data_IF_101987314026
#
_entry.id   IF_101987314026
#
_cell.length_a   1.000
_cell.length_b   1.000
_cell.length_c   1.000
_cell.angle_alpha   90.00
_cell.angle_beta   90.00
_cell.angle_gamma   90.00
#
_symmetry.space_group_name_H-M   'P 1'
#
loop_
_entity.id
_entity.type
_entity.pdbx_description
1 polymer ?
#
# COMPACT_ATOMS: atom_id res chain seq x y z
N UNK A 1 -60.79 14.37 -13.80
CA UNK A 1 -59.24 14.56 -14.12
C UNK A 1 -58.04 14.55 -13.04
N UNK A 2 -58.52 13.67 -11.89
CA UNK A 2 -57.79 13.55 -10.69
C UNK A 2 -56.83 12.15 -10.79
N UNK A 3 -57.21 11.48 -11.35
CA UNK A 3 -56.51 10.10 -11.38
C UNK A 3 -55.26 10.14 -12.37
N UNK A 4 -55.29 10.94 -13.26
CA UNK A 4 -54.05 10.90 -13.98
C UNK A 4 -52.40 11.74 -13.45
N UNK A 5 -52.72 12.60 -12.45
CA UNK A 5 -51.55 12.89 -12.00
C UNK A 5 -50.79 12.21 -10.85
N UNK A 6 -51.85 11.11 -10.56
CA UNK A 6 -51.59 10.26 -9.77
C UNK A 6 -50.48 9.08 -9.94
N UNK A 7 -50.75 8.71 -11.23
CA UNK A 7 -49.60 7.83 -11.91
C UNK A 7 -49.02 8.29 -12.77
N UNK A 8 -48.73 9.81 -12.83
CA UNK A 8 -47.89 10.65 -13.57
C UNK A 8 -46.99 10.91 -12.47
N UNK A 9 -47.20 10.73 -11.27
CA UNK A 9 -46.36 11.22 -10.11
C UNK A 9 -45.27 9.51 -9.38
N UNK A 10 -46.11 8.70 -10.13
CA UNK A 10 -45.53 7.46 -9.81
C UNK A 10 -44.14 6.72 -10.40
N UNK A 11 -44.16 7.51 -12.10
CA UNK A 11 -43.32 7.54 -13.09
C UNK A 11 -42.10 8.08 -12.17
N UNK A 12 -42.53 9.59 -11.61
CA UNK A 12 -41.32 10.36 -11.65
C UNK A 12 -40.18 9.91 -10.21
N UNK A 13 -40.78 9.08 -9.28
CA UNK A 13 -40.07 8.63 -8.36
C UNK A 13 -39.25 7.22 -9.14
N UNK A 14 -39.32 6.41 -9.65
CA UNK A 14 -38.84 5.57 -10.05
C UNK A 14 -37.59 5.40 -11.14
N UNK A 15 -37.57 7.44 -11.45
CA UNK A 15 -36.72 7.55 -12.95
C UNK A 15 -35.31 7.88 -12.27
N UNK A 16 -35.70 8.39 -10.30
CA UNK A 16 -34.29 8.56 -9.21
C UNK A 16 -33.52 7.83 -8.78
N UNK A 17 -33.99 6.46 -9.24
CA UNK A 17 -33.68 5.35 -8.38
C UNK A 17 -32.52 4.70 -10.08
N UNK A 18 -32.41 5.40 -10.76
CA UNK A 18 -31.60 4.77 -12.29
C UNK A 18 -30.02 5.11 -11.54
N UNK A 19 -29.48 4.46 -11.31
CA UNK A 19 -27.88 4.39 -11.85
C UNK A 19 -26.56 5.20 -11.48
N UNK A 20 -26.56 4.49 -10.25
CA UNK A 20 -25.60 4.84 -9.76
C UNK A 20 -24.47 3.27 -9.50
N UNK A 21 -23.71 2.74 -10.46
CA UNK A 21 -23.39 1.08 -10.22
C UNK A 21 -22.58 1.57 -8.90
N UNK A 22 -22.27 0.81 -7.80
CA UNK A 22 -21.60 0.20 -6.88
C UNK A 22 -20.26 0.72 -7.20
N UNK A 23 -19.58 1.57 -6.57
CA UNK A 23 -18.50 1.69 -6.47
C UNK A 23 -17.24 1.14 -5.47
N UNK A 24 -16.20 0.81 -5.72
CA UNK A 24 -15.22 0.24 -4.23
C UNK A 24 -14.53 1.02 -4.13
N UNK A 25 -15.00 1.13 -2.46
CA UNK A 25 -14.10 1.84 -1.84
C UNK A 25 -12.59 2.26 -1.78
N UNK A 26 -11.75 3.00 -1.78
CA UNK A 26 -10.28 2.93 -2.17
C UNK A 26 -9.38 3.30 -0.70
N UNK A 27 -8.42 2.65 -1.00
CA UNK A 27 -7.52 2.89 -0.02
C UNK A 27 -6.15 3.09 -0.63
N UNK A 28 -5.54 4.30 -0.36
CA UNK A 28 -4.45 4.50 -0.95
C UNK A 28 -3.34 4.63 0.30
N UNK A 29 -1.95 3.63 0.43
CA UNK A 29 -1.04 4.09 1.25
C UNK A 29 -1.66 4.03 2.94
N UNK A 30 -2.78 3.21 2.86
CA UNK A 30 -2.86 2.67 4.59
C UNK A 30 -4.17 3.78 4.65
N UNK A 31 -4.37 4.84 3.84
CA UNK A 31 -5.30 5.66 4.23
C UNK A 31 -6.50 5.69 3.04
N UNK A 32 -8.03 5.87 3.76
CA UNK A 32 -9.31 5.74 3.07
C UNK A 32 -9.08 6.87 2.22
N UNK A 33 -9.61 7.05 0.96
CA UNK A 33 -9.31 7.93 -0.13
C UNK A 33 -11.20 8.41 -0.27
N UNK A 34 -11.71 7.77 -0.31
CA UNK A 34 -13.03 7.88 -0.74
C UNK A 34 -13.30 6.50 -1.79
N UNK A 35 -14.68 6.82 -2.51
CA UNK A 35 -14.98 5.63 -3.68
C UNK A 35 -14.61 5.89 -5.06
N UNK A 36 -14.09 4.87 -5.97
CA UNK A 36 -13.43 4.98 -7.28
C UNK A 36 -14.26 6.09 -8.12
N UNK A 37 -15.39 6.73 -8.28
CA UNK A 37 -15.57 7.71 -8.72
C UNK A 37 -15.27 9.24 -8.21
N UNK A 38 -15.20 8.96 -6.71
CA UNK A 38 -14.68 10.40 -6.04
C UNK A 38 -12.83 10.83 -6.30
N UNK A 39 -12.44 9.71 -6.73
CA UNK A 39 -11.08 9.97 -6.12
C UNK A 39 -10.10 9.49 -7.56
N UNK A 40 -11.19 9.45 -8.73
CA UNK A 40 -10.47 8.78 -10.03
C UNK A 40 -9.17 10.09 -10.10
N UNK A 41 -9.11 10.99 -9.72
CA UNK A 41 -8.45 12.45 -10.39
C UNK A 41 -6.37 12.03 -9.71
N UNK A 42 -7.56 11.50 -8.38
CA UNK A 42 -6.09 10.63 -7.63
C UNK A 42 -5.50 9.97 -8.14
N UNK A 43 -6.51 8.98 -8.28
CA UNK A 43 -5.73 7.67 -9.10
C UNK A 43 -5.00 7.66 -10.82
N UNK A 44 -5.76 8.89 -11.53
CA UNK A 44 -5.09 8.78 -12.36
C UNK A 44 -3.44 9.51 -12.51
N UNK A 45 -3.19 10.06 -11.41
CA UNK A 45 -2.25 11.08 -11.25
C UNK A 45 -0.85 10.22 -10.58
N UNK A 46 -1.73 9.05 -9.85
CA UNK A 46 -0.34 8.25 -9.62
C UNK A 46 0.64 7.61 -10.92
N UNK A 47 1.75 7.42 -11.50
CA UNK A 47 2.82 6.32 -12.11
C UNK A 47 2.46 5.27 -11.49
N UNK A 48 2.26 4.33 -12.51
CA UNK A 48 2.09 2.69 -12.17
C UNK A 48 3.39 2.03 -11.86
N UNK A 49 4.44 2.79 -12.09
CA UNK A 49 5.95 2.24 -11.59
C UNK A 49 5.86 2.71 -9.74
N UNK A 50 5.68 3.73 -9.55
CA UNK A 50 5.65 3.59 -8.55
C UNK A 50 4.61 2.90 -7.15
N UNK A 51 3.91 1.91 -8.11
CA UNK A 51 2.99 1.01 -7.64
C UNK A 51 3.16 0.10 -6.99
N UNK A 52 3.65 -0.68 -5.56
CA UNK A 52 4.31 -1.49 -5.09
C UNK A 52 3.06 -2.71 -4.88
N UNK A 53 1.83 -2.83 -4.43
CA UNK A 53 0.60 -3.53 -4.63
C UNK A 53 -0.39 -2.96 -4.64
N UNK A 54 -0.87 -3.54 -5.33
CA UNK A 54 -3.04 -3.83 -5.37
C UNK A 54 -3.77 -4.57 -5.04
N UNK A 55 -4.66 -4.55 -3.88
CA UNK A 55 -5.39 -5.74 -3.81
C UNK A 55 -7.00 -5.39 -3.66
N UNK A 56 -7.80 -6.44 -4.30
CA UNK A 56 -9.01 -6.45 -4.13
C UNK A 56 -9.69 -7.00 -3.62
N UNK A 57 -10.50 -6.37 -2.35
CA UNK A 57 -11.43 -7.19 -1.47
C UNK A 57 -13.44 -7.43 -2.01
N UNK A 58 -13.51 -8.14 -2.21
CA UNK A 58 -14.63 -8.20 -2.27
C UNK A 58 -15.83 -8.88 -1.34
N UNK A 59 -17.47 -8.70 -1.25
CA UNK A 59 -18.33 -9.59 -0.61
C UNK A 59 -17.64 -9.73 0.92
N UNK A 60 -17.46 -10.04 1.70
CA UNK A 60 -17.60 -10.42 3.58
C UNK A 60 -15.86 -9.57 3.58
N UNK A 61 -15.34 -9.82 2.81
CA UNK A 61 -14.18 -8.75 3.10
C UNK A 61 -14.05 -7.63 2.71
N UNK A 62 -14.89 -7.32 1.95
CA UNK A 62 -14.72 -5.73 2.27
C UNK A 62 -15.89 -5.10 3.18
N UNK A 63 -16.49 -5.40 3.51
CA UNK A 63 -17.57 -4.92 5.30
C UNK A 63 -16.41 -4.66 5.91
N UNK A 64 -14.74 -5.64 5.84
CA UNK A 64 -14.47 -5.22 7.02
C UNK A 64 -13.64 -4.08 7.14
N UNK A 65 -13.78 -3.15 6.09
CA UNK A 65 -13.17 -1.74 5.79
C UNK A 65 -14.84 -1.20 5.87
N UNK A 66 -15.94 -1.18 6.09
CA UNK A 66 -16.97 -0.64 5.76
C UNK A 66 -17.78 -0.10 4.67
N UNK A 67 -17.37 -1.26 3.15
CA UNK A 67 -17.86 -1.03 2.16
C UNK A 67 -18.80 -2.13 2.03
N UNK A 68 -20.34 -2.24 1.28
CA UNK A 68 -20.63 -3.44 0.61
C UNK A 68 -20.35 -3.50 -0.65
N UNK A 69 -19.55 -2.53 -1.59
CA UNK A 69 -19.38 -2.51 -2.88
C UNK A 69 -18.04 -2.95 -3.39
N UNK A 70 -17.05 -3.38 -2.26
CA UNK A 70 -15.56 -3.99 -2.55
C UNK A 70 -14.90 -2.84 -2.32
N UNK A 71 -13.27 -3.27 -1.79
CA UNK A 71 -12.13 -2.51 -1.93
C UNK A 71 -11.32 -2.51 -2.87
N UNK A 72 -10.84 -1.44 -3.28
CA UNK A 72 -9.22 -1.64 -3.80
C UNK A 72 -8.30 -1.02 -2.64
N UNK A 73 -7.22 -1.48 -2.46
CA UNK A 73 -5.67 -1.31 -1.46
C UNK A 73 -4.92 -1.19 -2.77
N UNK A 74 -4.01 0.63 -2.26
CA UNK A 74 -3.35 0.70 -3.50
C UNK A 74 -2.23 1.01 -2.63
N UNK A 75 -0.93 0.57 -2.68
CA UNK A 75 0.37 0.50 -1.51
C UNK A 75 1.58 0.75 -2.51
N UNK A 76 1.93 2.08 -2.27
CA UNK A 76 3.07 3.01 -3.27
C UNK A 76 4.39 2.98 -2.45
N UNK A 77 5.53 2.53 -3.14
CA UNK A 77 6.77 2.24 -2.87
C UNK A 77 7.39 3.31 -1.84
N UNK A 78 6.94 4.29 -1.98
CA UNK A 78 7.01 5.39 -1.18
C UNK A 78 6.79 4.95 0.11
N UNK A 79 5.33 5.10 0.33
CA UNK A 79 4.49 4.98 1.46
C UNK A 79 5.15 3.38 2.20
N UNK A 80 5.85 3.25 1.61
CA UNK A 80 6.60 1.46 2.15
C UNK A 80 8.05 1.80 2.47
N UNK A 81 8.56 2.76 1.91
CA UNK A 81 9.50 2.99 2.26
C UNK A 81 10.23 4.04 3.33
N UNK A 82 8.98 5.07 3.64
CA UNK A 82 8.90 6.20 4.35
C UNK A 82 8.39 5.56 5.75
N UNK A 83 7.98 4.50 5.74
CA UNK A 83 7.05 4.33 6.80
C UNK A 83 7.63 3.25 7.76
N UNK A 84 8.50 2.30 6.56
CA UNK A 84 9.90 1.62 7.51
C UNK A 84 10.23 2.33 7.75
N UNK A 85 11.07 3.22 7.22
CA UNK A 85 12.35 4.49 7.63
C UNK A 85 12.22 4.95 8.92
N UNK A 86 10.78 5.68 9.01
CA UNK A 86 10.02 6.42 9.99
C UNK A 86 9.91 5.37 11.40
N UNK A 87 9.39 4.14 10.67
CA UNK A 87 8.99 3.38 12.50
C UNK A 87 10.33 3.35 12.54
N UNK A 88 11.59 1.91 11.76
CA UNK A 88 12.33 1.50 11.87
C UNK A 88 13.91 1.90 12.16
N UNK A 89 14.32 3.05 11.37
CA UNK A 89 15.65 3.45 11.15
C UNK A 89 15.83 5.42 12.22
N UNK A 90 14.48 5.84 11.35
CA UNK A 90 14.67 7.36 12.43
C UNK A 90 15.54 7.51 13.07
N UNK A 91 15.02 6.65 14.17
CA UNK A 91 15.04 7.77 15.75
C UNK A 91 16.38 6.50 16.00
N UNK A 92 16.93 5.66 15.54
CA UNK A 92 17.91 4.73 15.90
C UNK A 92 19.34 5.29 15.55
N UNK A 93 20.51 4.71 15.91
CA UNK A 93 21.83 4.96 15.06
C UNK A 93 22.09 4.45 13.74
N UNK A 94 21.19 3.87 13.00
CA UNK A 94 21.14 3.34 11.46
C UNK A 94 21.00 4.67 10.74
N UNK A 95 20.39 5.87 11.50
CA UNK A 95 20.16 7.04 11.06
C UNK A 95 21.91 7.79 10.15
N UNK A 96 22.65 7.30 10.90
CA UNK A 96 23.91 8.16 10.29
C UNK A 96 24.69 7.28 9.60
N UNK A 97 24.29 5.74 9.09
CA UNK A 97 24.44 5.21 7.75
C UNK A 97 23.02 5.40 6.38
N UNK A 98 22.00 4.94 7.39
CA UNK A 98 20.59 5.29 6.36
C UNK A 98 19.94 6.53 6.68
N UNK A 99 20.58 7.74 5.88
CA UNK A 99 20.19 9.32 6.11
C UNK A 99 18.74 9.70 5.68
N UNK A 100 17.86 8.80 5.27
CA UNK A 100 16.72 8.83 4.41
C UNK A 100 15.92 7.89 3.84
N UNK A 101 14.71 7.68 3.58
CA UNK A 101 14.00 6.61 3.01
C UNK A 101 14.26 6.72 1.39
N UNK A 102 14.76 8.06 1.06
CA UNK A 102 15.09 7.94 -0.57
C UNK A 102 16.79 7.05 -0.46
N UNK A 103 17.57 7.26 0.28
CA UNK A 103 18.85 6.46 0.85
C UNK A 103 18.57 4.78 0.75
N UNK A 104 17.34 4.93 1.53
CA UNK A 104 16.85 3.19 1.86
C UNK A 104 16.31 2.40 0.30
N UNK A 105 15.99 3.45 -0.97
CA UNK A 105 16.00 3.00 -1.53
C UNK A 105 16.49 2.38 -2.35
N UNK A 106 17.84 3.17 -2.38
CA UNK A 106 19.17 2.85 -2.98
C UNK A 106 19.98 1.34 -2.44
N UNK A 107 19.64 1.36 -1.22
CA UNK A 107 20.72 -0.22 -0.53
C UNK A 107 19.92 -1.07 -0.87
N UNK A 108 20.76 -2.51 -0.86
CA UNK A 108 20.02 -3.68 -0.65
C UNK A 108 19.62 -4.23 0.54
N UNK A 109 18.22 -5.60 0.24
CA UNK A 109 17.95 -5.95 1.52
C UNK A 109 18.23 -7.26 1.32
N UNK A 110 19.08 -8.20 2.03
CA UNK A 110 19.02 -9.25 2.29
C UNK A 110 18.00 -9.90 2.63
N UNK A 111 17.84 -11.29 1.47
CA UNK A 111 16.51 -12.34 1.55
C UNK A 111 16.21 -13.60 1.18
N UNK A 112 15.82 -14.29 1.71
CA UNK A 112 15.94 -15.79 1.58
C UNK A 112 15.15 -16.07 0.49
N UNK A 113 14.21 -14.59 -0.20
CA UNK A 113 13.59 -15.24 -1.36
C UNK A 113 13.70 -14.91 -2.54
N UNK A 114 13.36 -15.13 -3.48
CA UNK A 114 13.87 -15.10 -5.29
C UNK A 114 14.26 -13.68 -5.64
N UNK A 115 14.76 -13.53 -6.18
CA UNK A 115 15.52 -11.89 -6.44
C UNK A 115 13.98 -11.32 -7.40
N UNK A 116 13.41 -10.53 -7.68
CA UNK A 116 12.31 -9.83 -8.30
C UNK A 116 12.63 -7.97 -8.20
N UNK A 117 12.35 -7.47 -9.06
CA UNK A 117 12.34 -6.22 -8.89
C UNK A 117 11.64 -5.07 -7.73
N UNK A 118 10.35 -5.97 -7.01
CA UNK A 118 9.97 -4.69 -6.13
C UNK A 118 10.60 -5.76 -5.02
N UNK A 119 11.15 -7.22 -5.02
CA UNK A 119 12.10 -7.78 -3.61
C UNK A 119 11.93 -6.64 -2.58
N UNK A 120 12.84 -5.89 -2.65
CA UNK A 120 13.17 -4.77 -1.25
C UNK A 120 11.83 -4.50 -0.78
N UNK A 121 11.30 -3.75 -1.74
CA UNK A 121 9.46 -3.67 -1.46
C UNK A 121 8.86 -4.25 -0.50
N UNK A 122 8.71 -5.54 -0.82
CA UNK A 122 8.08 -7.35 -0.47
C UNK A 122 8.83 -7.23 0.67
N UNK A 123 10.00 -7.24 1.26
CA UNK A 123 10.31 -7.62 2.42
C UNK A 123 10.44 -6.43 3.07
N UNK A 124 10.48 -5.22 2.62
CA UNK A 124 10.09 -4.21 4.01
C UNK A 124 8.72 -4.13 4.63
N UNK A 125 7.98 -4.12 3.72
CA UNK A 125 6.44 -4.65 3.69
C UNK A 125 6.01 -5.37 4.97
N UNK A 126 6.25 -6.93 5.34
CA UNK A 126 6.40 -7.52 6.11
C UNK A 126 6.11 -6.58 7.70
N UNK A 127 6.94 -5.29 7.55
CA UNK A 127 7.47 -5.22 8.80
C UNK A 127 6.43 -3.32 8.74
N UNK A 128 5.76 -3.11 8.37
CA UNK A 128 4.99 -2.07 8.09
C UNK A 128 3.30 -1.99 7.94
N UNK A 129 2.20 -1.51 8.87
CA UNK A 129 0.92 -1.67 8.66
C UNK A 129 0.74 -1.38 7.83
N UNK A 130 -0.16 -1.45 6.40
CA UNK A 130 -0.80 -0.96 5.75
C UNK A 130 -2.22 -0.87 5.85
N UNK A 131 -2.85 -0.98 7.11
CA UNK A 131 -4.12 -1.35 7.50
C UNK A 131 -5.04 -2.16 5.87
N UNK A 132 -4.47 -3.50 5.69
CA UNK A 132 -4.79 -4.48 5.73
C UNK A 132 -5.62 -5.47 6.02
N UNK A 133 -6.73 -6.17 6.46
CA UNK A 133 -7.33 -7.11 7.00
C UNK A 133 -6.20 -8.28 7.72
N UNK A 134 -5.62 -9.04 6.28
CA UNK A 134 -4.85 -10.10 6.64
C UNK A 134 -3.17 -9.74 6.87
N UNK A 135 -3.06 -8.80 6.78
CA UNK A 135 -1.37 -8.42 7.30
C UNK A 135 -0.87 -8.77 8.40
N UNK A 136 -0.62 -9.82 8.85
CA UNK A 136 0.25 -9.88 10.10
C UNK A 136 1.39 -9.11 10.21
N UNK A 137 1.60 -8.13 10.54
CA UNK A 137 3.31 -7.76 10.79
C UNK A 137 3.66 -8.35 11.64
N UNK A 138 4.90 -8.68 10.56
CA UNK A 138 6.37 -9.19 11.42
C UNK A 138 6.69 -7.98 12.76
N UNK A 139 7.23 -8.88 13.57
CA UNK A 139 7.71 -7.55 14.38
C UNK A 139 9.83 -8.01 14.29
N UNK A 140 10.56 -6.61 14.30
CA UNK A 140 11.76 -6.54 14.03
C UNK A 140 12.47 -6.97 15.06
N UNK A 141 13.28 -8.01 15.76
CA UNK A 141 14.31 -8.63 16.14
C UNK A 141 15.30 -7.80 16.15
N UNK A 142 15.82 -7.64 15.13
CA UNK A 142 17.13 -6.01 15.11
C UNK A 142 17.33 -6.19 13.06
N UNK A 143 17.99 -5.19 13.24
CA UNK A 143 18.26 -4.24 11.42
C UNK A 143 20.18 -4.43 11.65
N UNK A 144 20.72 -5.07 10.71
CA UNK A 144 21.95 -4.86 10.41
C UNK A 144 22.24 -4.41 9.55
N UNK A 145 23.22 -3.04 9.19
CA UNK A 145 23.71 -2.42 7.73
C UNK A 145 25.01 -3.18 7.45
N UNK A 146 25.06 -3.29 6.71
CA UNK A 146 26.30 -4.22 5.96
C UNK A 146 27.04 -3.12 5.08
N UNK A 147 28.30 -2.81 4.84
CA UNK A 147 28.64 -1.79 4.61
C UNK A 147 28.94 -2.11 2.93
N UNK A 148 29.26 -1.03 1.95
CA UNK A 148 28.89 -1.21 0.12
C UNK A 148 29.90 -2.12 -0.03
N UNK A 149 31.47 -2.03 0.63
CA UNK A 149 32.20 -3.15 0.22
C UNK A 149 31.95 -4.91 0.25
N UNK A 150 31.12 -5.16 1.26
CA UNK A 150 30.68 -6.14 1.92
C UNK A 150 29.43 -6.79 1.16
N UNK A 151 28.76 -5.79 0.80
CA UNK A 151 27.36 -6.14 0.09
C UNK A 151 27.32 -6.26 -1.07
N UNK A 152 28.71 -5.51 -1.59
CA UNK A 152 29.22 -6.43 -3.29
C UNK A 152 30.04 -7.35 -3.58
N UNK A 153 30.09 -8.04 -2.13
CA UNK A 153 30.73 -9.64 -2.50
C UNK A 153 29.45 -10.42 -2.41
N UNK A 154 28.05 -10.21 -1.92
CA UNK A 154 26.89 -10.89 -2.43
C UNK A 154 26.07 -10.43 -3.85
N UNK A 155 25.97 -9.00 -4.00
CA UNK A 155 25.37 -8.41 -5.36
C UNK A 155 26.20 -7.30 -5.66
N UNK A 156 26.62 -7.11 -7.01
CA UNK A 156 27.91 -6.37 -7.04
C UNK A 156 27.00 -4.74 -7.07
N UNK A 157 25.13 -4.69 -7.51
CA UNK A 157 24.56 -3.66 -7.79
C UNK A 157 23.99 -3.22 -6.36
N UNK A 158 24.86 -3.28 -5.23
CA UNK A 158 24.79 -2.50 -4.02
C UNK A 158 25.59 -1.90 -3.60
N UNK A 159 25.62 -0.70 -3.94
CA UNK A 159 26.49 0.13 -4.43
C UNK A 159 26.77 0.96 -3.01
N UNK A 160 25.64 1.03 -2.42
CA UNK A 160 25.30 2.06 -1.33
C UNK A 160 25.09 1.42 -0.28
N UNK A 161 25.50 -0.29 0.08
CA UNK A 161 25.30 -1.51 1.43
C UNK A 161 24.22 -1.65 1.11
N UNK A 162 23.56 -2.80 2.50
CA UNK A 162 22.43 -3.82 1.89
C UNK A 162 21.93 -3.73 3.93
N UNK A 163 20.77 -3.75 4.04
CA UNK A 163 20.54 -4.39 5.59
C UNK A 163 20.22 -5.63 5.51
N UNK A 164 20.41 -6.40 6.77
CA UNK A 164 19.55 -7.68 6.67
C UNK A 164 18.34 -7.38 7.92
N UNK A 165 17.16 -7.80 7.66
CA UNK A 165 16.67 -7.76 8.78
C UNK A 165 15.84 -9.16 9.50
N UNK A 166 16.01 -9.07 10.58
CA UNK A 166 16.07 -10.16 11.67
C UNK A 166 14.59 -10.12 12.60
N UNK A 167 13.63 -10.62 12.01
CA UNK A 167 12.52 -10.81 12.54
C UNK A 167 12.78 -11.43 14.35
N UNK A 168 11.92 -10.86 14.90
CA UNK A 168 11.60 -11.20 16.30
C UNK A 168 10.93 -12.81 16.45
N UNK A 169 11.40 -13.22 17.49
CA UNK A 169 10.97 -14.79 17.47
C UNK A 169 9.31 -14.48 18.99
#
# INVERSE_FOLDING_TARGET
MKKVYLFLSLILVCFTYGQNKPQPLVILDAKKIGFMDEVKNTLESINPNDISTMTVYKDANSMKYGSDSGVIIITTKKFILDTFYKNNIENTPLKLVIPSAEYLSKIGIISDKPKNKNQAYDELLRYIDTNTVNNKIEKIGSIVFIKPVDSQKLNPDWKFGAIEINAAE
#
